data_IF_493431616420
#
_entry.id   IF_493431616420
#
_cell.length_a   1.000
_cell.length_b   1.000
_cell.length_c   1.000
_cell.angle_alpha   90.00
_cell.angle_beta   90.00
_cell.angle_gamma   90.00
#
_symmetry.space_group_name_H-M   'P 1'
#
loop_
_entity.id
_entity.type
_entity.pdbx_description
1 polymer ?
#
# COMPACT_ATOMS: atom_id res chain seq x y z
N UNK A 1 -93.01 23.81 17.26
CA UNK A 1 -91.89 24.99 16.47
C UNK A 1 -92.60 24.97 15.09
N UNK A 2 -92.94 26.06 14.54
CA UNK A 2 -92.88 26.21 13.12
C UNK A 2 -91.57 26.97 12.61
N UNK A 3 -90.72 26.33 11.73
CA UNK A 3 -89.72 26.97 10.59
C UNK A 3 -90.19 27.97 10.13
N UNK A 4 -89.65 28.96 10.60
CA UNK A 4 -89.95 30.35 9.30
C UNK A 4 -88.63 30.12 8.27
N UNK A 5 -89.15 30.32 7.06
CA UNK A 5 -88.29 30.40 5.62
C UNK A 5 -87.45 31.83 5.63
N UNK A 6 -85.92 31.75 5.76
CA UNK A 6 -85.31 32.71 5.71
C UNK A 6 -85.27 33.28 3.79
N UNK A 7 -85.90 34.59 3.55
CA UNK A 7 -85.75 34.77 2.56
C UNK A 7 -83.92 34.15 1.41
N UNK A 8 -84.00 33.95 0.28
CA UNK A 8 -82.89 33.38 -0.46
C UNK A 8 -81.96 33.95 -0.04
N UNK A 9 -81.40 34.93 -0.63
CA UNK A 9 -80.60 36.37 -0.49
C UNK A 9 -79.77 36.53 0.57
N UNK A 10 -80.86 36.35 1.59
CA UNK A 10 -79.82 36.00 3.52
C UNK A 10 -79.53 34.57 3.53
N UNK A 11 -79.90 33.36 3.06
CA UNK A 11 -79.72 31.83 3.27
C UNK A 11 -78.18 32.05 2.18
N UNK A 12 -78.16 32.77 1.14
CA UNK A 12 -76.82 33.31 0.67
C UNK A 12 -75.54 33.32 0.80
N UNK A 13 -76.00 34.62 2.06
CA UNK A 13 -74.83 35.57 2.05
C UNK A 13 -74.37 34.41 3.54
N UNK A 14 -75.52 33.94 4.50
CA UNK A 14 -74.70 32.90 5.80
C UNK A 14 -74.10 31.69 4.93
N UNK A 15 -74.43 30.99 4.00
CA UNK A 15 -73.73 29.97 3.11
C UNK A 15 -72.32 30.60 2.74
N UNK A 16 -72.09 31.92 2.26
CA UNK A 16 -70.87 32.56 1.82
C UNK A 16 -70.10 32.29 3.23
N UNK A 17 -70.59 33.38 4.04
CA UNK A 17 -69.47 33.39 5.27
C UNK A 17 -69.49 32.30 6.28
N UNK A 18 -69.96 31.22 5.86
CA UNK A 18 -69.83 30.03 6.72
C UNK A 18 -68.72 29.17 5.52
N UNK A 19 -68.39 29.13 4.65
CA UNK A 19 -67.28 29.27 3.74
C UNK A 19 -66.04 30.14 3.82
N UNK A 20 -66.39 31.31 3.98
CA UNK A 20 -65.58 32.31 4.42
C UNK A 20 -64.33 31.96 5.52
N UNK A 21 -65.06 31.69 6.66
CA UNK A 21 -64.94 31.13 8.04
C UNK A 21 -63.43 29.88 8.06
N UNK A 22 -64.32 28.93 6.87
CA UNK A 22 -63.87 27.46 6.82
C UNK A 22 -62.49 27.37 5.89
N UNK A 23 -61.96 28.64 5.10
CA UNK A 23 -61.50 29.02 4.32
C UNK A 23 -60.12 30.00 5.00
N UNK A 24 -60.50 30.48 6.18
CA UNK A 24 -59.88 31.57 7.17
C UNK A 24 -58.66 30.24 7.88
N UNK A 25 -59.46 29.37 8.42
CA UNK A 25 -58.91 28.50 9.07
C UNK A 25 -58.15 27.55 8.55
N UNK A 26 -58.07 27.45 7.31
CA UNK A 26 -57.50 26.16 6.40
C UNK A 26 -55.98 27.55 5.98
N UNK A 27 -56.26 28.93 5.67
CA UNK A 27 -54.83 29.70 5.44
C UNK A 27 -54.13 29.53 6.54
N UNK A 28 -54.87 30.02 7.83
CA UNK A 28 -54.09 29.94 9.30
C UNK A 28 -53.32 28.68 9.15
N UNK A 29 -53.52 27.62 9.22
CA UNK A 29 -53.08 26.09 9.06
C UNK A 29 -51.88 25.84 8.79
N UNK A 30 -51.89 26.21 6.93
CA UNK A 30 -51.08 26.09 5.86
C UNK A 30 -50.06 27.44 6.52
N UNK A 31 -50.41 28.78 6.93
CA UNK A 31 -49.41 29.39 7.36
C UNK A 31 -48.58 28.94 8.62
N UNK A 32 -48.70 28.52 9.44
CA UNK A 32 -48.06 27.97 10.62
C UNK A 32 -47.06 26.46 10.08
N UNK A 33 -47.71 25.38 8.97
CA UNK A 33 -47.00 25.19 8.39
C UNK A 33 -45.92 25.65 7.29
N UNK A 34 -45.83 26.70 6.45
CA UNK A 34 -44.53 27.46 5.98
C UNK A 34 -43.97 27.77 6.90
N UNK A 35 -44.29 28.00 7.91
CA UNK A 35 -43.39 28.61 9.05
C UNK A 35 -42.43 27.86 9.55
N UNK A 36 -43.05 26.41 10.06
CA UNK A 36 -42.00 25.03 10.67
C UNK A 36 -41.44 24.85 9.36
N UNK A 37 -41.50 24.37 8.34
CA UNK A 37 -40.47 24.45 6.99
C UNK A 37 -40.13 24.78 6.73
N UNK A 38 -40.04 26.72 6.51
CA UNK A 38 -38.80 27.47 7.16
C UNK A 38 -38.00 27.52 7.88
N UNK A 39 -38.04 27.11 9.25
CA UNK A 39 -37.41 27.04 10.18
C UNK A 39 -36.64 25.30 9.69
N UNK A 40 -37.49 24.47 9.30
CA UNK A 40 -36.20 23.45 8.85
C UNK A 40 -35.51 23.44 8.17
N UNK A 41 -35.65 24.49 6.87
CA UNK A 41 -34.93 24.89 5.47
C UNK A 41 -33.39 25.29 5.92
N UNK A 42 -33.71 26.34 7.61
CA UNK A 42 -32.83 27.30 7.79
C UNK A 42 -31.59 26.82 8.51
N UNK A 43 -31.94 25.58 9.61
CA UNK A 43 -31.29 24.02 9.80
C UNK A 43 -30.60 23.61 9.28
N UNK A 44 -31.11 22.69 8.06
CA UNK A 44 -30.58 22.42 7.05
C UNK A 44 -29.62 22.84 6.66
N UNK A 45 -30.02 24.04 5.69
CA UNK A 45 -28.58 25.06 5.22
C UNK A 45 -27.80 25.36 6.29
N UNK A 46 -27.52 25.13 7.18
CA UNK A 46 -26.54 25.72 8.72
C UNK A 46 -25.80 24.33 8.58
N UNK A 47 -26.28 22.96 8.78
CA UNK A 47 -25.93 21.98 8.73
C UNK A 47 -25.28 21.46 7.79
N UNK A 48 -25.66 21.70 6.24
CA UNK A 48 -24.75 21.84 5.21
C UNK A 48 -23.74 22.48 5.20
N UNK A 49 -23.50 23.35 5.57
CA UNK A 49 -22.59 24.42 5.89
C UNK A 49 -21.53 24.05 6.55
N UNK A 50 -21.54 23.62 7.77
CA UNK A 50 -21.00 22.82 8.84
C UNK A 50 -20.30 21.29 7.94
N UNK A 51 -20.67 20.70 7.15
CA UNK A 51 -20.29 19.37 6.71
C UNK A 51 -19.33 19.94 5.24
N UNK A 52 -20.31 21.05 4.79
CA UNK A 52 -19.29 21.34 3.99
C UNK A 52 -17.67 22.00 4.18
N UNK A 53 -17.40 22.77 5.04
CA UNK A 53 -16.40 22.82 6.51
C UNK A 53 -15.65 22.03 6.58
N UNK A 54 -16.20 20.80 7.18
CA UNK A 54 -15.68 19.93 7.37
C UNK A 54 -14.88 19.21 6.76
N UNK A 55 -15.59 18.97 5.46
CA UNK A 55 -15.13 18.29 4.06
C UNK A 55 -13.81 19.33 3.80
N UNK A 56 -13.59 20.37 3.76
CA UNK A 56 -12.55 21.12 3.48
C UNK A 56 -11.29 21.07 4.47
N UNK A 57 -11.56 21.13 5.51
CA UNK A 57 -10.68 20.88 6.65
C UNK A 57 -10.04 19.50 6.18
N UNK A 58 -10.98 18.59 5.80
CA UNK A 58 -10.38 17.18 5.33
C UNK A 58 -9.58 16.59 4.52
N UNK A 59 -9.90 17.64 3.04
CA UNK A 59 -9.32 17.71 1.69
C UNK A 59 -7.72 18.40 2.36
N UNK A 60 -7.81 19.50 3.30
CA UNK A 60 -6.72 20.50 3.20
C UNK A 60 -5.40 19.51 4.26
N UNK A 61 -5.88 18.50 4.98
CA UNK A 61 -5.45 17.79 6.11
C UNK A 61 -5.01 16.62 5.25
N UNK A 62 -5.67 16.28 3.95
CA UNK A 62 -5.22 15.46 3.24
C UNK A 62 -3.97 15.81 2.08
N UNK A 63 -3.81 17.11 1.85
CA UNK A 63 -2.90 17.76 1.21
C UNK A 63 -1.80 18.10 1.53
N UNK A 64 -1.62 18.16 3.05
CA UNK A 64 -0.33 18.35 3.81
C UNK A 64 -0.29 17.03 4.06
N UNK A 65 -0.72 15.97 4.43
CA UNK A 65 -0.18 14.82 4.72
C UNK A 65 0.37 13.99 3.58
N UNK A 66 -0.30 14.20 2.35
CA UNK A 66 0.50 13.65 1.12
C UNK A 66 2.20 14.37 0.52
N UNK A 67 1.59 16.00 1.20
CA UNK A 67 3.01 16.67 0.74
C UNK A 67 4.16 16.46 1.82
N UNK A 68 3.56 15.83 3.29
CA UNK A 68 4.28 15.28 4.41
C UNK A 68 5.16 14.02 3.92
N UNK A 69 4.63 13.07 2.89
CA UNK A 69 5.27 11.83 2.55
C UNK A 69 5.89 11.66 1.28
N UNK A 70 5.71 12.97 0.28
CA UNK A 70 6.29 13.58 -0.45
C UNK A 70 7.35 13.48 -0.50
N UNK A 71 7.46 14.64 0.58
CA UNK A 71 9.22 15.41 0.95
C UNK A 71 9.76 14.15 1.48
N UNK A 72 9.14 12.92 2.25
CA UNK A 72 10.11 11.90 3.24
C UNK A 72 10.49 11.34 2.28
N UNK A 73 9.35 11.00 1.01
CA UNK A 73 10.26 9.92 -0.26
C UNK A 73 11.15 10.24 -0.76
N UNK A 74 11.03 11.82 -1.40
CA UNK A 74 12.38 12.90 -1.39
C UNK A 74 13.45 12.76 -0.73
N UNK A 75 13.52 12.83 0.50
CA UNK A 75 14.81 12.66 1.45
C UNK A 75 15.14 11.49 1.47
N UNK A 76 14.11 10.15 1.52
CA UNK A 76 14.50 8.74 0.86
C UNK A 76 15.41 8.49 -0.15
N UNK A 77 15.03 9.23 -1.00
CA UNK A 77 15.67 8.73 -2.43
C UNK A 77 16.73 9.80 -2.37
N UNK A 78 17.23 10.67 -2.03
CA UNK A 78 18.53 11.47 -1.97
C UNK A 78 19.39 10.85 -1.31
N UNK A 79 19.00 10.64 0.19
CA UNK A 79 19.80 9.65 1.18
C UNK A 79 20.06 8.12 0.02
N UNK A 80 19.49 7.85 -0.83
CA UNK A 80 19.68 6.74 -1.29
C UNK A 80 21.16 7.31 -2.32
N UNK A 81 20.81 8.08 -2.91
CA UNK A 81 21.69 8.47 -4.14
C UNK A 81 23.25 8.93 -3.28
N UNK A 82 23.11 9.69 -2.42
CA UNK A 82 24.51 9.94 -1.78
C UNK A 82 25.12 8.67 -1.25
N UNK A 83 24.21 7.68 -0.77
CA UNK A 83 25.07 6.01 -0.39
C UNK A 83 25.25 5.34 -1.17
N UNK A 84 24.98 5.66 -2.65
CA UNK A 84 25.12 4.71 -3.90
C UNK A 84 26.47 5.48 -4.42
N UNK A 85 26.51 6.99 -4.14
CA UNK A 85 27.88 7.89 -5.11
C UNK A 85 28.93 7.32 -4.00
N UNK A 86 28.68 7.21 -2.44
CA UNK A 86 29.68 7.13 -1.60
C UNK A 86 30.05 5.42 -1.79
N UNK A 87 29.61 4.80 -1.91
CA UNK A 87 29.74 3.25 -2.10
C UNK A 87 30.61 3.19 -3.29
N UNK A 88 30.22 3.85 -4.63
CA UNK A 88 30.77 3.69 -5.83
C UNK A 88 32.32 4.77 -5.77
N UNK A 89 32.13 5.30 -4.96
CA UNK A 89 33.57 6.18 -4.72
C UNK A 89 35.01 4.92 -3.91
N UNK A 90 33.89 4.66 -2.96
CA UNK A 90 34.70 3.74 -2.29
C UNK A 90 34.89 2.21 -2.97
N UNK A 91 34.26 1.54 -4.32
CA UNK A 91 34.60 0.50 -4.67
C UNK A 91 35.74 1.25 -5.63
N UNK A 92 35.99 2.30 -6.16
CA UNK A 92 36.72 3.04 -7.12
C UNK A 92 37.81 3.17 -6.37
N UNK A 93 37.95 3.36 -5.23
CA UNK A 93 39.42 3.59 -4.14
C UNK A 93 39.91 2.45 -3.71
N UNK A 94 38.97 1.18 -3.80
CA UNK A 94 39.50 -0.01 -3.23
C UNK A 94 39.34 -1.05 -4.42
N UNK A 95 39.67 -0.98 -5.71
CA UNK A 95 39.91 -1.80 -6.52
C UNK A 95 41.33 -2.81 -6.41
N UNK A 96 42.16 -2.29 -5.62
CA UNK A 96 43.36 -3.20 -5.50
C UNK A 96 43.07 -4.51 -3.97
N UNK A 97 42.03 -4.76 -3.73
CA UNK A 97 41.64 -5.45 -2.94
C UNK A 97 41.68 -6.76 -3.84
N UNK A 98 41.74 -7.90 -2.91
CA UNK A 98 41.75 -9.33 -3.17
C UNK A 98 40.40 -10.15 -3.78
N UNK A 99 40.53 -10.11 -4.78
CA UNK A 99 38.47 -10.76 -5.31
C UNK A 99 37.76 -11.14 -4.41
N UNK A 100 37.89 -11.97 -3.53
CA UNK A 100 36.99 -12.40 -2.30
C UNK A 100 36.68 -11.34 -1.43
N UNK A 101 37.44 -10.32 -1.29
CA UNK A 101 36.82 -9.06 -0.67
C UNK A 101 35.79 -8.15 -1.47
N UNK A 102 36.09 -8.29 -3.08
CA UNK A 102 35.60 -7.26 -3.29
C UNK A 102 34.12 -8.18 -4.03
N UNK A 103 34.35 -9.43 -4.14
CA UNK A 103 32.70 -10.19 -4.07
C UNK A 103 31.85 -9.99 -3.01
N UNK A 104 32.81 -9.85 -1.63
CA UNK A 104 31.51 -9.37 -0.45
C UNK A 104 31.45 -8.29 -0.63
N UNK A 105 32.36 -7.30 -0.60
CA UNK A 105 31.60 -5.60 -1.41
C UNK A 105 30.37 -5.67 -1.94
N UNK A 106 30.48 -6.37 -3.21
CA UNK A 106 29.37 -6.33 -4.23
C UNK A 106 28.41 -7.11 -3.56
N UNK A 107 28.46 -7.96 -2.97
CA UNK A 107 27.40 -9.01 -1.96
C UNK A 107 25.89 -7.77 -1.24
N UNK A 108 27.22 -7.33 0.15
CA UNK A 108 26.75 -6.06 0.73
C UNK A 108 25.95 -4.83 -0.30
N UNK A 109 26.41 -4.68 -0.76
CA UNK A 109 25.79 -3.37 -1.89
C UNK A 109 24.85 -3.53 -2.69
N UNK A 110 24.62 -5.24 -2.59
CA UNK A 110 23.40 -5.71 -2.97
C UNK A 110 21.77 -5.88 -2.36
N UNK A 111 22.66 -6.27 -1.05
CA UNK A 111 21.55 -6.18 0.08
C UNK A 111 21.30 -4.96 0.81
N UNK A 112 22.12 -3.75 -0.02
CA UNK A 112 21.98 -2.58 0.71
C UNK A 112 21.12 -1.82 -0.23
N UNK A 113 21.09 -2.11 -1.54
CA UNK A 113 20.28 -1.68 -2.36
C UNK A 113 18.71 -2.06 -2.47
N UNK A 114 18.77 -3.73 -2.36
CA UNK A 114 17.67 -4.50 -1.62
C UNK A 114 16.58 -4.44 -0.65
N UNK A 115 17.59 -3.71 0.47
CA UNK A 115 16.73 -3.16 1.79
C UNK A 115 16.18 -2.11 1.35
N UNK A 116 16.77 -0.74 0.70
CA UNK A 116 16.49 -0.15 0.39
C UNK A 116 15.07 -0.03 -0.77
N UNK A 117 15.19 -0.85 -1.69
CA UNK A 117 13.95 -1.07 -2.45
C UNK A 117 12.48 -1.76 -1.48
N UNK A 118 12.72 -2.66 -1.12
CA UNK A 118 12.16 -2.98 0.58
C UNK A 118 11.24 -1.96 0.84
N UNK A 119 12.13 -0.67 1.53
CA UNK A 119 11.88 0.62 2.49
C UNK A 119 11.17 1.34 1.35
N UNK A 120 11.52 1.47 0.26
CA UNK A 120 10.43 2.17 -0.93
C UNK A 120 9.34 1.64 -1.29
N UNK A 121 9.14 0.49 -1.23
CA UNK A 121 8.06 -0.38 -1.44
C UNK A 121 7.07 -0.45 -0.58
N UNK A 122 7.15 -0.36 0.73
CA UNK A 122 6.59 -0.39 2.18
C UNK A 122 6.54 1.11 2.62
N UNK A 123 7.29 1.71 1.87
CA UNK A 123 6.47 3.95 2.19
C UNK A 123 5.46 3.85 0.67
N UNK A 124 5.17 2.84 -0.62
CA UNK A 124 4.30 2.88 -1.46
C UNK A 124 3.13 2.11 -0.88
N UNK A 125 3.35 0.88 0.00
CA UNK A 125 2.15 0.46 0.39
C UNK A 125 1.49 1.35 1.52
N UNK A 126 2.16 1.98 2.51
CA UNK A 126 1.58 2.83 3.31
C UNK A 126 0.66 3.63 2.85
N UNK A 127 1.35 4.61 1.79
CA UNK A 127 0.88 5.38 1.02
C UNK A 127 -0.54 4.97 0.39
N UNK A 128 -0.56 3.90 -0.10
CA UNK A 128 -2.09 3.23 -1.26
C UNK A 128 -2.85 3.11 -0.04
N UNK A 129 -2.64 2.45 1.20
CA UNK A 129 -3.56 2.41 2.23
C UNK A 129 -3.94 3.41 2.90
N UNK A 130 -3.59 4.84 3.02
CA UNK A 130 -3.80 5.57 3.67
C UNK A 130 -4.79 6.04 2.51
N UNK A 131 -4.50 6.29 1.31
CA UNK A 131 -5.41 6.81 0.29
C UNK A 131 -6.15 6.16 -0.27
N UNK A 132 -6.35 4.99 -0.13
CA UNK A 132 -7.71 4.19 -0.02
C UNK A 132 -8.77 4.31 1.39
N UNK A 133 -8.02 4.34 2.37
CA UNK A 133 -8.90 5.20 3.84
C UNK A 133 -9.39 6.46 3.41
N UNK A 134 -8.40 6.87 2.74
CA UNK A 134 -9.00 8.20 2.41
C UNK A 134 -10.17 8.66 1.57
N UNK A 135 -9.99 7.91 0.40
CA UNK A 135 -11.10 7.71 -0.63
C UNK A 135 -12.31 7.25 -0.34
N UNK A 136 -12.13 6.38 0.60
CA UNK A 136 -13.59 5.77 1.31
C UNK A 136 -14.22 6.84 1.97
N UNK A 137 -13.68 7.71 2.91
CA UNK A 137 -13.79 8.65 3.97
C UNK A 137 -14.30 9.79 3.01
N UNK A 138 -13.87 10.26 2.24
CA UNK A 138 -14.27 11.04 1.03
C UNK A 138 -15.69 10.77 0.24
N UNK A 139 -15.81 9.77 -0.09
CA UNK A 139 -16.83 8.94 -0.66
C UNK A 139 -18.00 9.28 0.25
N UNK A 140 -17.79 8.51 2.14
CA UNK A 140 -18.73 8.91 2.40
C UNK A 140 -19.51 10.40 3.13
N UNK A 141 -18.42 11.01 2.45
CA UNK A 141 -18.68 12.56 3.24
C UNK A 141 -19.75 13.30 1.63
N UNK A 142 -19.23 13.04 0.84
CA UNK A 142 -19.47 13.49 -0.71
C UNK A 142 -21.52 12.92 -0.74
N UNK A 143 -21.51 11.37 -0.24
CA UNK A 143 -22.59 10.66 -0.35
C UNK A 143 -23.37 11.10 0.82
N UNK A 144 -23.41 11.89 1.82
CA UNK A 144 -23.80 12.38 3.02
C UNK A 144 -23.95 13.62 2.93
N UNK A 145 -23.44 14.64 1.63
CA UNK A 145 -23.61 15.92 0.75
C UNK A 145 -24.63 15.94 0.21
N UNK A 146 -24.69 14.97 -0.75
CA UNK A 146 -25.42 14.46 -1.82
C UNK A 146 -26.84 14.12 -1.05
N UNK A 147 -26.94 13.53 -0.23
CA UNK A 147 -28.09 13.18 0.88
C UNK A 147 -29.05 14.59 1.26
N UNK A 148 -28.22 15.53 1.64
CA UNK A 148 -28.54 16.82 2.41
C UNK A 148 -28.88 17.68 1.08
N UNK A 149 -28.31 17.30 0.03
CA UNK A 149 -28.78 18.40 -1.39
C UNK A 149 -30.36 17.79 -1.60
N UNK A 150 -30.29 16.42 -1.57
CA UNK A 150 -31.66 16.10 -1.78
C UNK A 150 -32.97 16.19 -0.82
N UNK A 151 -32.33 16.17 0.23
CA UNK A 151 -33.17 16.45 1.06
C UNK A 151 -33.39 18.38 1.07
N UNK A 152 -32.97 18.60 1.04
CA UNK A 152 -33.09 20.24 0.76
C UNK A 152 -33.75 20.58 -0.53
N UNK A 153 -33.72 19.94 -1.77
CA UNK A 153 -34.44 20.04 -2.75
C UNK A 153 -35.55 19.11 -2.48
N UNK A 154 -35.94 18.46 -2.02
CA UNK A 154 -37.37 17.53 -1.43
C UNK A 154 -37.98 18.98 -0.68
N UNK A 155 -37.63 19.71 0.29
CA UNK A 155 -38.24 20.27 1.15
C UNK A 155 -38.31 21.70 0.56
N UNK A 156 -37.59 21.80 -0.29
CA UNK A 156 -38.13 23.34 -1.40
C UNK A 156 -39.26 22.69 -2.30
N UNK A 157 -38.93 21.51 -3.08
CA UNK A 157 -40.39 21.09 -3.86
C UNK A 157 -41.49 21.22 -3.03
N UNK A 158 -41.56 21.19 -1.93
CA UNK A 158 -43.22 20.75 -0.58
C UNK A 158 -43.18 22.43 -0.44
N UNK A 159 -41.79 23.07 0.20
CA UNK A 159 -42.26 24.50 0.31
C UNK A 159 -42.91 25.51 -1.25
N UNK A 160 -42.74 25.02 -2.26
CA UNK A 160 -43.47 25.81 -3.57
C UNK A 160 -44.37 25.09 -3.81
N UNK A 161 -44.64 24.16 -3.43
CA UNK A 161 -46.24 23.24 -3.55
C UNK A 161 -47.44 24.10 -2.50
N UNK A 162 -46.30 24.15 -1.37
CA UNK A 162 -47.11 24.79 -0.23
C UNK A 162 -47.57 25.96 -0.61
N UNK A 163 -46.33 26.65 -1.28
CA UNK A 163 -47.01 28.59 -1.73
C UNK A 163 -48.11 28.47 -3.20
N UNK A 164 -47.96 26.80 -3.76
CA UNK A 164 -49.14 26.84 -4.91
C UNK A 164 -50.28 26.79 -4.12
N UNK A 165 -50.21 26.09 -3.03
CA UNK A 165 -51.83 25.74 -2.72
C UNK A 165 -52.17 26.93 -2.22
N UNK A 166 -51.21 27.77 -1.55
CA UNK A 166 -51.31 29.08 -0.54
C UNK A 166 -52.17 29.87 -1.43
N UNK A 167 -51.54 30.05 -2.76
CA UNK A 167 -52.26 31.34 -4.13
C UNK A 167 -52.87 30.68 -4.33
N UNK A 168 -53.14 29.55 -4.43
CA UNK A 168 -54.75 28.97 -4.91
C UNK A 168 -55.88 29.36 -3.77
N UNK A 169 -55.87 28.96 -2.74
CA UNK A 169 -56.77 29.64 -1.58
C UNK A 169 -56.88 30.59 -1.66
N UNK A 170 -55.66 31.49 -1.45
CA UNK A 170 -55.78 33.53 -1.78
C UNK A 170 -56.70 33.24 -2.66
N UNK A 171 -56.61 32.59 -4.16
CA UNK A 171 -57.23 33.31 -5.40
C UNK A 171 -58.61 32.95 -5.07
N UNK A 172 -59.36 31.66 -4.65
CA UNK A 172 -60.52 31.58 -3.76
C UNK A 172 -60.86 32.50 -3.05
N UNK A 173 -60.37 32.69 -1.89
CA UNK A 173 -60.80 33.50 -0.90
C UNK A 173 -60.99 35.12 -1.61
N UNK A 174 -60.49 35.58 -2.59
CA UNK A 174 -60.53 37.06 -3.00
C UNK A 174 -61.82 36.99 -4.03
N UNK A 175 -61.84 35.69 -5.01
CA UNK A 175 -63.16 35.51 -5.66
C UNK A 175 -64.62 35.62 -4.87
N UNK A 176 -64.32 35.10 -3.57
CA UNK A 176 -65.49 34.77 -2.76
C UNK A 176 -65.76 36.02 -2.18
N UNK A 177 -64.77 36.78 -1.54
CA UNK A 177 -65.23 38.08 -1.47
C UNK A 177 -65.63 38.61 -2.34
N UNK A 178 -64.97 38.86 -3.23
CA UNK A 178 -65.64 39.74 -4.64
C UNK A 178 -66.99 39.61 -4.78
N UNK A 179 -67.25 38.40 -4.59
CA UNK A 179 -68.73 37.70 -5.43
C UNK A 179 -69.74 38.20 -4.02
N UNK A 180 -68.58 37.78 -2.52
CA UNK A 180 -69.52 38.68 -1.63
C UNK A 180 -70.00 40.49 -2.15
N UNK A 181 -69.21 41.14 -2.26
CA UNK A 181 -69.19 42.12 -2.09
C UNK A 181 -70.17 42.47 -3.76
N UNK A 182 -69.97 42.03 -4.42
CA UNK A 182 -71.01 41.97 -5.70
C UNK A 182 -72.25 42.05 -5.13
N UNK A 183 -72.41 40.87 -4.32
CA UNK A 183 -74.20 40.34 -4.17
C UNK A 183 -74.54 41.62 -3.54
N UNK A 184 -73.71 42.12 -2.24
CA UNK A 184 -74.12 43.32 -1.68
C UNK A 184 -74.64 44.33 -2.30
N UNK A 185 -73.51 44.61 -3.59
CA UNK A 185 -73.65 46.00 -4.13
C UNK A 185 -75.35 45.36 -4.99
N UNK A 186 -75.36 44.69 -5.54
CA UNK A 186 -76.90 43.94 -6.29
C UNK A 186 -77.84 44.25 -5.44
N UNK A 187 -77.61 43.97 -4.05
CA UNK A 187 -78.33 44.55 -3.13
C UNK A 187 -79.02 45.82 -2.76
N UNK A 188 -78.22 46.58 -2.72
CA UNK A 188 -77.91 47.96 -2.19
C UNK A 188 -78.54 48.95 -3.70
N UNK A 189 -77.52 48.85 -4.39
CA UNK A 189 -77.55 49.71 -5.37
C UNK A 189 -78.05 49.31 -6.68
N UNK A 190 -78.77 50.18 -7.81
CA UNK A 190 -78.75 49.67 -9.04
C UNK A 190 -77.21 50.53 -9.89
N UNK A 191 -76.76 49.30 -9.79
CA UNK A 191 -75.17 49.94 -10.31
C UNK A 191 -75.13 50.52 -12.38
N UNK A 192 -75.52 51.65 -13.12
CA UNK A 192 -74.88 51.71 -14.10
C UNK A 192 -74.08 50.92 -14.94
N UNK A 193 -74.50 50.43 -15.93
CA UNK A 193 -73.86 49.18 -16.47
C UNK A 193 -72.03 49.89 -17.40
N UNK A 194 -72.36 50.77 -17.45
CA UNK A 194 -70.20 51.33 -17.30
C UNK A 194 -69.64 50.84 -16.55
N UNK A 195 -69.93 50.91 -15.15
CA UNK A 195 -69.25 50.60 -14.00
C UNK A 195 -68.62 48.92 -13.87
N UNK A 196 -70.46 48.30 -14.52
CA UNK A 196 -69.91 46.96 -14.38
C UNK A 196 -69.04 46.35 -15.57
N UNK A 197 -69.10 47.04 -16.90
CA UNK A 197 -67.93 46.56 -17.71
C UNK A 197 -66.34 46.83 -16.87
N UNK A 198 -66.57 47.89 -16.66
CA UNK A 198 -64.96 48.37 -16.04
C UNK A 198 -64.43 47.42 -15.09
N UNK A 199 -65.51 46.90 -14.00
CA UNK A 199 -65.37 46.02 -13.09
C UNK A 199 -64.94 44.53 -13.40
N UNK A 200 -65.81 44.54 -14.62
CA UNK A 200 -65.62 42.61 -15.35
C UNK A 200 -63.99 42.71 -15.92
N UNK A 201 -63.07 44.12 -16.90
CA UNK A 201 -61.98 44.11 -17.11
C UNK A 201 -60.99 44.20 -16.12
N UNK A 202 -61.34 44.83 -14.92
CA UNK A 202 -60.37 44.69 -13.95
C UNK A 202 -60.26 42.93 -13.83
N UNK A 203 -61.37 42.47 -13.89
CA UNK A 203 -61.46 40.98 -13.18
C UNK A 203 -60.20 39.78 -13.75
N UNK A 204 -60.62 40.19 -14.85
CA UNK A 204 -60.06 39.63 -16.23
C UNK A 204 -58.78 39.88 -16.02
N UNK A 205 -58.53 41.08 -16.01
CA UNK A 205 -56.71 41.50 -16.06
C UNK A 205 -56.00 40.99 -14.44
N UNK A 206 -56.92 40.56 -13.57
CA UNK A 206 -56.56 39.68 -12.52
C UNK A 206 -56.45 38.52 -13.12
N UNK A 207 -57.24 38.01 -13.17
CA UNK A 207 -57.33 36.14 -13.64
C UNK A 207 -56.22 36.15 -14.64
N UNK A 208 -55.73 36.67 -15.48
CA UNK A 208 -55.12 36.93 -16.88
C UNK A 208 -53.76 36.57 -15.74
N UNK A 209 -53.09 37.64 -14.71
CA UNK A 209 -52.01 37.75 -14.42
C UNK A 209 -51.52 36.89 -13.16
N UNK A 210 -52.82 35.87 -12.62
CA UNK A 210 -52.70 35.20 -11.54
C UNK A 210 -52.19 33.77 -12.56
N UNK A 211 -52.87 33.52 -14.09
CA UNK A 211 -52.70 32.38 -14.23
C UNK A 211 -51.13 32.49 -15.07
N UNK A 212 -50.51 33.79 -15.29
CA UNK A 212 -49.26 33.55 -15.51
C UNK A 212 -48.72 33.09 -14.25
N UNK A 213 -48.74 34.04 -13.18
CA UNK A 213 -48.28 33.12 -12.08
C UNK A 213 -47.91 31.84 -11.97
N UNK A 214 -49.13 31.67 -12.01
CA UNK A 214 -49.73 30.07 -11.79
C UNK A 214 -48.46 29.07 -12.90
N UNK A 215 -48.55 29.58 -14.35
CA UNK A 215 -47.67 29.05 -15.04
C UNK A 215 -46.02 29.13 -14.89
N UNK A 216 -45.57 30.29 -13.81
CA UNK A 216 -44.64 30.42 -13.63
C UNK A 216 -43.81 29.52 -12.91
N UNK A 217 -45.30 29.13 -11.61
CA UNK A 217 -44.80 28.32 -10.41
C UNK A 217 -44.62 27.05 -10.88
N UNK A 218 -45.68 26.48 -11.84
CA UNK A 218 -45.81 25.01 -12.79
C UNK A 218 -44.06 25.04 -13.15
N UNK A 219 -43.95 25.82 -14.07
CA UNK A 219 -42.30 25.81 -14.66
C UNK A 219 -41.14 25.20 -13.40
N UNK A 220 -41.09 26.49 -12.53
CA UNK A 220 -40.34 26.15 -11.27
C UNK A 220 -40.56 24.53 -10.99
N UNK A 221 -41.53 24.35 -10.78
CA UNK A 221 -41.88 22.79 -10.02
C UNK A 221 -41.16 21.86 -10.79
N UNK A 222 -41.36 21.63 -12.30
CA UNK A 222 -41.15 20.80 -13.43
C UNK A 222 -39.33 21.13 -13.00
N UNK A 223 -38.56 22.32 -12.95
CA UNK A 223 -37.19 22.50 -12.91
C UNK A 223 -37.11 21.99 -11.93
N UNK A 224 -37.30 21.80 -11.13
CA UNK A 224 -36.77 20.96 -9.63
C UNK A 224 -36.68 19.90 -9.43
N UNK A 225 -38.01 18.92 -9.83
CA UNK A 225 -37.96 17.82 -10.29
C UNK A 225 -36.71 17.00 -11.10
N UNK A 226 -36.52 17.71 -12.39
CA UNK A 226 -35.84 17.25 -12.77
C UNK A 226 -34.10 17.49 -12.09
N UNK A 227 -34.09 18.25 -11.49
CA UNK A 227 -32.99 18.53 -10.46
C UNK A 227 -32.26 17.36 -9.55
N UNK A 228 -34.18 16.98 -9.10
CA UNK A 228 -33.99 15.89 -7.92
C UNK A 228 -33.47 14.56 -8.46
N UNK A 229 -34.16 13.99 -10.04
CA UNK A 229 -34.12 13.43 -10.62
C UNK A 229 -32.03 13.38 -11.22
N UNK A 230 -31.62 14.19 -11.44
CA UNK A 230 -30.44 14.21 -12.31
C UNK A 230 -29.31 13.87 -10.58
N UNK A 231 -29.92 14.63 -9.46
CA UNK A 231 -28.94 14.13 -8.48
C UNK A 231 -29.10 12.90 -7.77
N UNK A 232 -30.43 12.22 -8.02
CA UNK A 232 -30.46 10.67 -8.12
C UNK A 232 -29.33 9.75 -8.57
N UNK A 233 -29.62 10.16 -9.91
CA UNK A 233 -28.56 9.63 -11.01
C UNK A 233 -27.16 9.47 -10.92
N UNK A 234 -26.59 10.71 -10.28
CA UNK A 234 -25.20 11.11 -9.96
C UNK A 234 -24.83 10.61 -8.71
N UNK A 235 -25.99 10.04 -7.59
CA UNK A 235 -25.87 9.61 -6.48
C UNK A 235 -25.38 8.15 -6.61
N UNK A 236 -26.28 7.41 -7.24
CA UNK A 236 -26.10 6.14 -7.55
C UNK A 236 -25.06 5.90 -8.97
N UNK A 237 -24.41 6.61 -9.33
CA UNK A 237 -23.71 6.67 -10.72
C UNK A 237 -22.12 6.47 -9.42
N UNK A 238 -22.29 7.23 -7.97
CA UNK A 238 -21.10 7.32 -7.70
C UNK A 238 -21.04 6.13 -6.56
N UNK A 239 -22.38 5.71 -6.15
CA UNK A 239 -22.00 4.49 -5.81
C UNK A 239 -21.82 3.12 -6.49
N UNK A 240 -21.83 2.82 -7.72
CA UNK A 240 -21.47 2.05 -8.44
C UNK A 240 -19.95 2.32 -8.86
N UNK A 241 -20.06 3.43 -9.00
CA UNK A 241 -18.10 3.70 -9.56
C UNK A 241 -16.77 3.67 -8.69
N UNK A 242 -17.42 3.35 -6.85
CA UNK A 242 -16.69 2.83 -6.25
C UNK A 242 -16.41 2.15 -5.76
N UNK A 243 -17.21 0.48 -5.99
CA UNK A 243 -16.80 -0.66 -5.65
C UNK A 243 -15.89 -1.34 -6.91
N UNK A 244 -16.08 -0.35 -8.36
CA UNK A 244 -14.97 -0.81 -8.81
C UNK A 244 -13.39 -0.18 -8.73
N UNK A 245 -13.21 1.18 -8.65
CA UNK A 245 -12.42 2.00 -8.03
C UNK A 245 -11.23 1.38 -6.51
N UNK A 246 -12.49 0.68 -5.82
CA UNK A 246 -11.83 0.03 -4.35
C UNK A 246 -11.03 -1.17 -5.00
N UNK A 247 -11.62 -2.19 -5.48
CA UNK A 247 -11.17 -3.07 -6.63
C UNK A 247 -9.99 -3.01 -7.31
N UNK A 248 -9.67 -2.32 -7.83
CA UNK A 248 -8.43 -1.47 -8.47
C UNK A 248 -7.63 -1.63 -7.50
N UNK A 249 -7.99 -0.42 -6.63
CA UNK A 249 -7.22 0.10 -5.62
C UNK A 249 -6.28 -1.57 -4.68
N UNK A 250 -7.17 -2.18 -4.25
CA UNK A 250 -7.15 -3.75 -3.68
C UNK A 250 -5.92 -4.17 -4.49
N UNK A 251 -6.41 -4.55 -5.87
CA UNK A 251 -5.72 -5.59 -6.69
C UNK A 251 -4.03 -4.69 -6.55
N UNK A 252 -4.05 -3.70 -7.18
CA UNK A 252 -2.92 -3.16 -6.77
C UNK A 252 -2.13 -3.42 -5.39
N UNK A 253 -2.80 -2.96 -4.63
CA UNK A 253 -2.32 -3.35 -3.04
C UNK A 253 -1.77 -4.66 -2.60
N UNK A 254 -2.43 -5.54 -3.47
CA UNK A 254 -1.93 -7.40 -3.46
C UNK A 254 -0.97 -7.60 -4.49
N UNK A 255 -0.90 -6.91 -5.70
CA UNK A 255 0.42 -6.87 -6.48
C UNK A 255 1.35 -6.16 -5.81
N UNK A 256 1.13 -5.19 -4.95
CA UNK A 256 2.26 -4.75 -4.65
C UNK A 256 2.75 -5.03 -2.82
N UNK A 257 2.10 -5.68 -2.66
CA UNK A 257 2.23 -7.03 -1.19
C UNK A 257 3.20 -8.36 -1.73
N UNK A 258 2.38 -8.82 -2.81
CA UNK A 258 3.61 -9.55 -4.04
C UNK A 258 4.26 -9.30 -4.16
N UNK A 259 4.98 -8.26 -4.41
CA UNK A 259 6.03 -8.13 -5.17
C UNK A 259 7.27 -7.69 -3.36
N UNK A 260 6.60 -7.22 -2.28
CA UNK A 260 7.15 -7.12 -1.15
C UNK A 260 7.86 -8.57 -0.66
N UNK A 261 6.85 -8.75 -0.88
CA UNK A 261 6.98 -11.06 -0.20
C UNK A 261 8.00 -11.65 -0.84
N UNK A 262 8.24 -11.60 -2.56
CA UNK A 262 9.15 -11.61 -3.28
C UNK A 262 10.52 -10.86 -3.26
N UNK A 263 10.74 -9.49 -2.60
CA UNK A 263 11.55 -9.16 -2.53
C UNK A 263 12.21 -9.65 -1.34
N UNK A 264 11.27 -9.39 -0.14
CA UNK A 264 11.87 -10.14 1.11
C UNK A 264 12.55 -11.19 1.06
N UNK A 265 12.22 -12.12 0.18
CA UNK A 265 12.00 -13.98 -0.34
C UNK A 265 14.09 -13.97 -0.40
N UNK A 266 14.05 -12.50 -1.72
CA UNK A 266 15.11 -12.49 -2.45
C UNK A 266 16.44 -11.91 -1.29
N UNK A 267 15.89 -11.23 -0.42
CA UNK A 267 16.78 -10.49 0.82
C UNK A 267 17.28 -11.31 1.62
N UNK A 268 16.44 -12.43 2.08
CA UNK A 268 16.68 -13.59 2.68
C UNK A 268 17.56 -14.80 2.00
N UNK A 269 17.10 -15.33 0.61
CA UNK A 269 18.41 -15.57 0.35
C UNK A 269 20.08 -15.09 0.58
N UNK A 270 20.36 -13.81 0.04
CA UNK A 270 21.27 -13.14 -0.29
C UNK A 270 21.84 -13.33 1.07
N UNK A 271 21.01 -13.00 2.40
CA UNK A 271 21.45 -12.98 3.46
C UNK A 271 22.62 -14.36 4.02
N UNK A 272 21.37 -15.51 3.29
CA UNK A 272 22.04 -16.88 4.00
C UNK A 272 23.04 -17.33 2.84
N UNK A 273 23.29 -16.83 1.74
CA UNK A 273 24.44 -16.49 0.80
C UNK A 273 25.74 -15.75 1.14
N UNK A 274 25.50 -14.56 1.82
CA UNK A 274 26.65 -13.89 2.55
C UNK A 274 27.26 -14.87 3.85
N UNK A 275 26.11 -15.23 4.46
CA UNK A 275 26.11 -16.03 5.63
C UNK A 275 27.61 -17.02 5.70
N UNK A 276 27.12 -18.09 4.48
CA UNK A 276 27.78 -18.61 4.06
C UNK A 276 28.69 -18.68 3.32
N UNK A 277 29.17 -17.44 2.32
CA UNK A 277 30.29 -17.08 1.78
C UNK A 277 31.55 -16.95 3.25
N UNK A 278 30.75 -16.30 4.02
CA UNK A 278 31.73 -15.43 5.73
C UNK A 278 32.06 -16.93 5.98
N UNK A 279 31.74 -18.05 5.99
CA UNK A 279 31.71 -19.39 6.79
C UNK A 279 32.54 -19.87 5.86
N UNK A 280 32.78 -19.95 4.94
CA UNK A 280 33.44 -20.63 3.79
C UNK A 280 34.76 -19.76 3.64
N UNK A 281 35.02 -18.22 4.19
CA UNK A 281 36.28 -17.52 4.42
C UNK A 281 36.87 -18.02 5.44
N UNK A 282 35.58 -17.94 6.71
CA UNK A 282 36.68 -18.31 7.70
C UNK A 282 36.61 -19.57 8.27
N UNK A 283 36.64 -20.80 7.57
CA UNK A 283 36.81 -22.01 7.38
C UNK A 283 38.16 -22.07 6.36
N UNK A 284 38.52 -21.32 5.31
CA UNK A 284 39.50 -21.13 4.37
C UNK A 284 40.66 -20.64 5.36
N UNK A 285 40.18 -19.76 6.29
CA UNK A 285 41.71 -19.56 6.94
C UNK A 285 41.76 -20.26 8.35
N UNK A 286 41.14 -20.62 8.75
CA UNK A 286 41.20 -22.11 9.50
C UNK A 286 42.11 -22.94 9.33
N UNK A 287 42.07 -23.29 8.20
CA UNK A 287 42.75 -24.56 7.31
C UNK A 287 44.04 -23.67 6.52
N UNK A 288 44.14 -22.84 6.30
CA UNK A 288 45.46 -22.01 5.79
C UNK A 288 46.57 -21.70 7.20
N UNK A 289 45.89 -21.61 8.08
CA UNK A 289 46.41 -21.14 9.37
C UNK A 289 46.69 -22.75 10.40
N UNK A 290 46.50 -23.75 9.98
CA UNK A 290 46.90 -25.25 10.23
C UNK A 290 47.42 -25.90 9.41
N UNK A 291 47.69 -25.50 8.38
CA UNK A 291 48.88 -25.96 7.15
C UNK A 291 49.77 -25.31 7.54
N UNK A 292 50.37 -23.82 7.46
CA UNK A 292 50.77 -22.88 7.86
C UNK A 292 51.75 -23.72 9.21
N UNK A 293 51.04 -23.92 10.33
CA UNK A 293 51.38 -24.64 11.83
C UNK A 293 51.93 -26.17 11.45
N UNK A 294 51.05 -26.61 10.02
CA UNK A 294 52.26 -28.41 9.91
C UNK A 294 53.19 -28.01 9.35
N UNK A 295 53.45 -27.26 8.57
CA UNK A 295 54.46 -26.80 7.95
C UNK A 295 55.80 -26.47 8.51
N UNK A 296 55.52 -25.75 9.62
CA UNK A 296 56.23 -25.04 10.50
C UNK A 296 56.75 -25.95 11.61
N UNK A 297 55.53 -26.96 12.00
CA UNK A 297 56.16 -28.19 12.87
C UNK A 297 57.47 -29.31 12.11
N UNK A 298 57.12 -29.79 10.57
CA UNK A 298 57.41 -30.10 9.74
C UNK A 298 58.93 -29.90 9.38
N UNK A 299 58.86 -28.27 9.39
CA UNK A 299 60.46 -27.68 9.01
C UNK A 299 60.94 -28.21 10.45
N UNK A 300 60.69 -27.61 11.81
CA UNK A 300 61.32 -27.80 12.89
C UNK A 300 61.95 -29.71 12.96
N UNK A 301 60.84 -30.32 12.33
CA UNK A 301 61.51 -31.51 12.69
C UNK A 301 62.63 -32.20 11.73
N UNK A 302 62.46 -31.64 9.95
CA UNK A 302 63.56 -31.73 9.68
C UNK A 302 65.05 -30.97 10.19
N UNK A 303 65.18 -30.20 10.68
CA UNK A 303 65.82 -29.33 11.12
C UNK A 303 66.28 -29.99 12.56
N UNK A 304 65.83 -30.68 13.01
CA UNK A 304 65.91 -31.63 14.27
C UNK A 304 66.80 -32.89 13.77
N UNK A 305 66.24 -33.49 12.36
CA UNK A 305 66.49 -34.67 11.93
C UNK A 305 68.20 -34.02 11.68
N UNK A 306 68.30 -33.26 10.69
CA UNK A 306 69.23 -32.59 10.34
C UNK A 306 70.76 -32.52 11.36
N UNK A 307 70.10 -31.75 12.49
CA UNK A 307 71.06 -31.88 13.36
C UNK A 307 71.48 -33.21 13.91
N UNK A 308 70.61 -34.23 13.58
CA UNK A 308 71.31 -35.43 14.46
C UNK A 308 71.63 -36.09 13.27
N UNK A 309 71.69 -36.14 12.30
CA UNK A 309 72.58 -36.85 11.44
C UNK A 309 73.85 -36.48 11.14
N UNK A 310 74.29 -34.47 11.37
CA UNK A 310 75.30 -33.68 11.34
C UNK A 310 76.11 -34.78 12.60
N UNK A 311 75.00 -34.55 14.05
CA UNK A 311 75.97 -35.43 15.13
C UNK A 311 76.13 -36.94 14.86
N UNK A 312 75.61 -37.61 14.68
CA UNK A 312 76.29 -38.93 14.30
C UNK A 312 77.36 -38.76 13.00
N UNK A 313 77.41 -38.03 11.83
CA UNK A 313 78.49 -38.26 10.95
C UNK A 313 79.76 -38.00 11.50
N UNK A 314 79.70 -36.47 13.07
CA UNK A 314 80.62 -36.05 13.69
C UNK A 314 81.43 -37.13 14.52
N UNK A 315 80.41 -37.83 15.45
CA UNK A 315 80.48 -38.85 16.28
C UNK A 315 81.47 -39.45 15.29
N UNK A 316 81.13 -40.48 14.02
CA UNK A 316 81.35 -41.22 12.68
C UNK A 316 82.86 -40.86 12.57
N UNK A 317 82.89 -39.80 12.14
CA UNK A 317 84.72 -39.29 11.61
C UNK A 317 85.48 -38.88 12.94
N UNK A 318 84.95 -38.74 14.18
CA UNK A 318 85.91 -38.66 15.28
C UNK A 318 86.32 -40.14 15.59
N UNK A 319 84.93 -40.88 15.31
CA UNK A 319 85.93 -42.09 15.50
C UNK A 319 87.00 -42.82 13.91
N UNK A 320 86.85 -42.28 13.12
CA UNK A 320 87.66 -42.65 12.32
C UNK A 320 88.95 -42.04 12.14
N UNK A 321 88.78 -40.57 12.70
CA UNK A 321 90.55 -39.92 13.28
C UNK A 321 90.65 -40.53 14.07
N UNK A 322 89.88 -40.89 15.00
CA UNK A 322 90.90 -41.54 16.31
C UNK A 322 91.88 -42.85 15.69
N UNK A 323 90.90 -43.53 14.95
CA UNK A 323 91.78 -44.45 14.47
C UNK A 323 92.66 -44.79 13.81
N UNK A 324 92.73 -43.22 13.06
CA UNK A 324 93.82 -43.04 11.93
C UNK A 324 95.36 -42.21 13.34
N UNK A 325 94.75 -41.56 14.18
CA UNK A 325 95.62 -40.28 15.00
C UNK A 325 96.27 -41.26 16.07
N UNK A 326 95.71 -42.70 16.10
CA UNK A 326 96.40 -43.45 17.43
C UNK A 326 96.58 -44.73 16.12
N UNK A 327 97.42 -44.59 15.51
CA UNK A 327 98.24 -45.51 14.28
C UNK A 327 98.68 -46.63 15.43
N UNK A 328 98.17 -47.20 16.23
CA UNK A 328 98.46 -47.84 16.98
C UNK A 328 97.48 -49.43 16.30
N UNK A 329 98.58 -50.41 15.87
CA UNK A 329 97.94 -51.79 15.98
C UNK A 329 97.30 -52.23 17.10
N UNK A 330 96.22 -51.51 18.30
CA UNK A 330 95.24 -52.07 18.77
C UNK A 330 94.20 -51.61 18.94
N UNK A 331 93.75 -52.84 18.43
CA UNK A 331 91.84 -52.72 18.59
C UNK A 331 91.38 -51.80 19.63
N UNK A 332 90.59 -50.46 19.58
CA UNK A 332 90.04 -49.99 20.98
C UNK A 332 89.67 -51.52 21.70
N UNK A 333 89.71 -50.90 22.96
CA UNK A 333 89.59 -52.50 23.75
C UNK A 333 88.30 -52.53 23.41
N UNK A 334 88.09 -53.93 23.80
CA UNK A 334 86.56 -54.41 23.42
C UNK A 334 85.18 -53.74 24.13
N UNK A 335 85.26 -53.22 25.43
CA UNK A 335 84.40 -52.63 26.37
C UNK A 335 83.91 -51.41 25.79
N UNK A 336 85.14 -50.49 24.96
CA UNK A 336 84.70 -49.27 24.68
C UNK A 336 83.79 -49.12 23.27
N UNK A 337 83.99 -50.16 22.66
CA UNK A 337 83.44 -50.34 21.73
C UNK A 337 81.88 -51.01 21.48
N UNK A 338 81.86 -51.75 22.47
CA UNK A 338 80.34 -51.90 23.06
C UNK A 338 79.65 -51.07 23.75
N UNK A 339 80.19 -50.04 24.26
CA UNK A 339 79.80 -48.82 24.91
C UNK A 339 79.47 -47.69 23.93
N UNK A 340 80.13 -47.53 22.44
CA UNK A 340 79.72 -47.13 21.01
C UNK A 340 78.99 -47.88 20.49
N UNK A 341 78.66 -48.94 20.29
CA UNK A 341 77.37 -49.69 20.07
C UNK A 341 76.23 -49.59 20.48
N UNK A 342 76.23 -49.11 22.30
CA UNK A 342 75.21 -48.99 22.68
C UNK A 342 75.04 -47.21 22.81
N UNK A 343 75.67 -46.62 22.80
CA UNK A 343 75.57 -45.00 22.20
C UNK A 343 74.68 -44.92 21.05
N UNK A 344 75.28 -45.75 19.99
CA UNK A 344 74.97 -45.71 18.78
C UNK A 344 73.39 -45.86 18.50
N UNK A 345 72.71 -47.01 19.09
CA UNK A 345 71.55 -47.61 18.66
C UNK A 345 70.83 -47.10 19.27
N UNK A 346 70.73 -46.09 20.58
CA UNK A 346 69.50 -45.04 20.96
C UNK A 346 69.70 -43.66 19.67
N UNK A 347 70.78 -43.49 19.31
CA UNK A 347 70.40 -42.60 18.20
C UNK A 347 69.93 -43.03 17.09
N UNK A 348 70.07 -44.23 16.36
CA UNK A 348 69.80 -44.80 15.59
C UNK A 348 68.33 -45.20 15.36
N UNK A 349 67.80 -45.42 16.66
CA UNK A 349 66.07 -45.48 17.25
C UNK A 349 65.78 -44.12 17.31
N UNK A 350 66.58 -43.18 17.82
CA UNK A 350 65.47 -41.84 17.82
C UNK A 350 65.68 -41.40 16.18
N UNK A 351 66.53 -41.71 15.23
CA UNK A 351 66.95 -41.21 13.86
C UNK A 351 65.22 -41.77 13.32
N UNK A 352 65.24 -43.14 13.50
CA UNK A 352 64.30 -44.26 12.89
C UNK A 352 62.48 -43.11 13.57
N UNK A 353 62.81 -42.77 14.84
CA UNK A 353 61.52 -42.40 15.18
C UNK A 353 60.86 -41.32 14.71
N UNK A 354 62.27 -40.67 14.27
CA UNK A 354 61.73 -38.80 13.79
C UNK A 354 62.00 -38.90 11.98
N UNK A 355 62.02 -40.21 11.90
CA UNK A 355 61.87 -40.37 10.13
C UNK A 355 60.29 -41.38 10.28
N UNK A 356 60.07 -42.19 11.01
CA UNK A 356 58.13 -42.37 11.11
C UNK A 356 57.69 -41.32 11.76
N UNK A 357 57.66 -40.38 12.40
CA UNK A 357 57.22 -39.00 12.75
C UNK A 357 56.92 -38.14 11.67
N UNK A 358 57.94 -37.93 10.59
CA UNK A 358 58.20 -37.23 9.39
C UNK A 358 57.21 -37.90 8.47
N UNK A 359 57.32 -39.08 8.06
CA UNK A 359 55.91 -39.91 7.79
C UNK A 359 55.08 -39.79 7.67
N UNK A 360 54.44 -39.70 9.36
CA UNK A 360 52.97 -39.59 9.40
C UNK A 360 52.47 -38.43 9.43
N UNK A 361 53.55 -36.90 9.51
CA UNK A 361 53.15 -36.04 9.09
C UNK A 361 53.31 -35.66 7.94
N UNK A 362 53.41 -36.20 7.03
CA UNK A 362 53.37 -36.30 5.14
C UNK A 362 51.62 -37.14 5.06
N UNK A 363 51.50 -37.63 5.59
CA UNK A 363 50.41 -38.59 5.26
C UNK A 363 49.03 -37.75 5.98
N UNK A 364 49.42 -37.12 6.94
CA UNK A 364 48.41 -36.02 7.43
C UNK A 364 48.02 -34.82 6.75
N UNK A 365 49.34 -34.37 6.34
CA UNK A 365 49.01 -33.50 5.08
C UNK A 365 48.72 -33.98 4.29
N UNK A 366 48.53 -34.96 3.66
CA UNK A 366 47.92 -35.48 2.31
C UNK A 366 46.47 -35.73 2.68
N UNK A 367 45.94 -36.23 3.90
CA UNK A 367 44.35 -36.36 4.44
C UNK A 367 43.91 -35.20 4.69
N UNK A 368 44.87 -34.26 5.10
CA UNK A 368 44.27 -32.19 5.29
C UNK A 368 43.99 -32.44 3.79
N UNK A 369 44.67 -32.45 3.06
CA UNK A 369 44.78 -31.95 1.24
C UNK A 369 43.19 -32.72 0.81
N UNK A 370 42.87 -33.68 1.12
CA UNK A 370 41.71 -34.75 0.23
C UNK A 370 40.47 -34.10 1.37
N UNK A 371 40.86 -33.58 2.67
CA UNK A 371 39.28 -33.00 3.32
C UNK A 371 39.28 -32.00 3.15
N UNK A 372 39.92 -31.13 2.47
CA UNK A 372 39.43 -29.58 2.08
C UNK A 372 39.28 -29.74 0.32
N UNK A 373 39.82 -31.05 -0.39
CA UNK A 373 38.93 -30.89 -1.38
C UNK A 373 37.24 -31.52 -1.89
N UNK A 374 37.10 -32.83 -0.48
CA UNK A 374 35.94 -33.11 -0.06
C UNK A 374 34.69 -31.80 0.17
N UNK A 375 35.35 -30.99 1.02
CA UNK A 375 34.43 -30.10 1.43
C UNK A 375 34.18 -28.87 0.60
N UNK A 376 35.41 -28.11 -0.47
CA UNK A 376 34.79 -27.53 -1.54
C UNK A 376 34.13 -28.37 -2.37
N UNK A 377 33.78 -29.77 -2.65
CA UNK A 377 32.62 -30.10 -3.33
C UNK A 377 31.96 -30.40 -3.35
N UNK A 378 31.50 -30.34 -1.47
CA UNK A 378 30.46 -30.13 -0.97
C UNK A 378 29.75 -28.78 -0.72
N UNK A 379 30.33 -28.09 -0.60
CA UNK A 379 30.21 -26.33 -0.75
C UNK A 379 29.41 -26.42 -1.94
N UNK A 380 29.83 -26.58 -2.94
CA UNK A 380 29.58 -26.62 -4.62
C UNK A 380 28.17 -26.89 -4.60
N UNK A 381 28.03 -28.07 -4.09
CA UNK A 381 26.82 -29.52 -4.47
C UNK A 381 25.49 -28.28 -3.33
N UNK A 382 25.93 -27.57 -2.30
CA UNK A 382 24.93 -27.15 -1.16
C UNK A 382 24.57 -26.17 -2.08
N UNK A 383 25.45 -25.08 -2.83
CA UNK A 383 25.24 -23.64 -3.17
C UNK A 383 24.55 -24.23 -4.83
N UNK A 384 24.66 -25.42 -5.58
CA UNK A 384 23.60 -25.79 -6.85
C UNK A 384 22.48 -26.18 -6.10
N UNK A 385 22.00 -26.82 -4.84
CA UNK A 385 20.77 -26.99 -4.31
C UNK A 385 20.21 -25.98 -4.16
N UNK A 386 20.75 -24.96 -3.48
CA UNK A 386 20.37 -23.59 -3.37
C UNK A 386 19.62 -22.92 -4.34
N UNK A 387 20.64 -22.73 -5.21
CA UNK A 387 20.32 -22.35 -6.69
C UNK A 387 18.76 -22.93 -7.25
N UNK A 388 19.22 -23.88 -7.56
CA UNK A 388 18.02 -24.90 -7.96
C UNK A 388 16.59 -24.45 -7.25
N UNK A 389 16.58 -24.68 -5.88
CA UNK A 389 14.93 -24.42 -5.48
C UNK A 389 14.37 -23.37 -5.50
N UNK A 390 15.73 -22.08 -6.29
CA UNK A 390 15.04 -20.59 -6.61
C UNK A 390 14.70 -20.39 -8.08
N UNK A 391 15.27 -21.50 -8.72
CA UNK A 391 14.59 -21.21 -9.85
C UNK A 391 13.17 -22.32 -9.99
N UNK A 392 13.11 -23.20 -9.58
CA UNK A 392 12.04 -23.81 -9.21
C UNK A 392 10.83 -22.61 -8.36
N UNK A 393 10.95 -21.88 -7.67
CA UNK A 393 10.26 -21.36 -7.10
C UNK A 393 10.10 -20.26 -8.15
N UNK A 394 10.52 -19.38 -8.93
CA UNK A 394 10.88 -18.59 -9.92
C UNK A 394 9.54 -18.77 -11.09
N UNK A 395 9.76 -19.65 -11.60
CA UNK A 395 9.50 -21.14 -12.53
C UNK A 395 7.99 -20.59 -11.87
N UNK A 396 7.74 -21.77 -10.87
CA UNK A 396 6.05 -21.41 -10.68
C UNK A 396 5.73 -19.87 -10.55
N UNK A 397 6.51 -19.24 -9.98
CA UNK A 397 5.69 -17.78 -10.32
C UNK A 397 5.34 -17.44 -11.50
N UNK A 398 6.31 -17.57 -12.41
CA UNK A 398 6.50 -17.37 -13.92
C UNK A 398 4.80 -18.15 -14.02
N UNK A 399 4.64 -19.30 -14.17
CA UNK A 399 4.06 -19.90 -14.48
C UNK A 399 2.55 -19.72 -13.91
N UNK A 400 2.43 -19.52 -12.64
CA UNK A 400 1.36 -18.40 -11.93
C UNK A 400 0.93 -16.96 -12.68
N UNK A 401 1.66 -16.63 -12.92
CA UNK A 401 1.49 -15.21 -13.96
C UNK A 401 1.02 -15.58 -15.40
N UNK A 402 1.74 -16.36 -15.82
CA UNK A 402 1.27 -17.24 -17.51
C UNK A 402 -0.38 -18.23 -17.00
N UNK A 403 -0.29 -18.38 -16.32
CA UNK A 403 -1.77 -19.12 -16.20
C UNK A 403 -2.89 -18.04 -15.91
N UNK A 404 -2.79 -17.41 -14.85
CA UNK A 404 -3.56 -15.85 -14.65
C UNK A 404 -4.01 -15.35 -16.21
N UNK A 405 -2.71 -15.20 -16.90
CA UNK A 405 -2.38 -14.23 -17.86
C UNK A 405 -3.54 -14.86 -19.03
N UNK A 406 -3.47 -16.59 -19.28
CA UNK A 406 -4.23 -17.42 -20.23
C UNK A 406 -5.53 -17.23 -19.89
N UNK A 407 -6.11 -17.35 -18.98
CA UNK A 407 -7.07 -17.19 -17.84
C UNK A 407 -7.91 -15.68 -18.41
N UNK A 408 -7.18 -14.76 -18.08
CA UNK A 408 -7.40 -13.65 -18.48
C UNK A 408 -7.88 -13.49 -19.77
N UNK A 409 -6.95 -13.82 -20.65
CA UNK A 409 -7.65 -13.73 -22.41
C UNK A 409 -8.35 -15.07 -23.06
N UNK A 410 -8.44 -15.58 -22.12
CA UNK A 410 -9.52 -17.10 -22.32
C UNK A 410 -11.05 -16.12 -22.20
N UNK A 411 -11.48 -15.63 -20.77
CA UNK A 411 -12.11 -15.09 -20.52
C UNK A 411 -12.98 -13.78 -21.16
N UNK A 412 -11.99 -13.01 -21.74
CA UNK A 412 -12.08 -11.93 -22.77
C UNK A 412 -12.99 -12.43 -24.14
N UNK A 413 -12.12 -13.57 -24.44
CA UNK A 413 -12.26 -14.20 -25.70
C UNK A 413 -13.88 -14.45 -25.88
N UNK A 414 -14.18 -15.52 -24.48
CA UNK A 414 -15.44 -16.18 -24.50
C UNK A 414 -16.62 -14.86 -24.14
N UNK A 415 -16.08 -13.82 -23.17
CA UNK A 415 -17.29 -12.55 -23.45
C UNK A 415 -17.47 -11.88 -24.25
N UNK A 416 -16.38 -11.99 -25.52
CA UNK A 416 -16.40 -11.57 -26.79
C UNK A 416 -17.82 -12.30 -27.70
N UNK A 417 -16.95 -13.36 -27.42
CA UNK A 417 -18.10 -14.45 -28.37
C UNK A 417 -19.10 -14.77 -27.77
N UNK A 418 -19.25 -14.55 -26.77
CA UNK A 418 -21.48 -14.65 -26.81
C UNK A 418 -21.61 -13.15 -26.53
N UNK A 419 -21.27 -11.99 -26.72
CA UNK A 419 -21.28 -10.62 -27.38
C UNK A 419 -21.64 -10.96 -28.86
N UNK A 420 -20.73 -11.26 -29.62
CA UNK A 420 -21.12 -11.29 -31.20
C UNK A 420 -22.17 -12.27 -31.50
N UNK A 421 -22.50 -13.31 -30.79
CA UNK A 421 -23.62 -14.48 -30.61
C UNK A 421 -24.71 -13.86 -30.17
N UNK A 422 -25.35 -13.08 -29.29
CA UNK A 422 -25.92 -12.50 -29.15
C UNK A 422 -26.55 -11.11 -29.39
N UNK A 423 -25.75 -10.68 -30.08
CA UNK A 423 -26.17 -9.54 -31.82
C UNK A 423 -26.54 -9.97 -32.76
#
# INVERSE_FOLDING_TARGET
MIPIPLPQPLLLLLLLLLLLQQQLLLLLLLLLLLLLLLLLLLLLLLHLLLLLLLLLLLLLLLLLLLLLLLLLLLLLLLLLLLLLLLLLLLLIIMIPLPQPLLLLLLLLLLLLLLLLLLLLLLLLLLLLLLLLLLLLLLQLLLLLLLQQLLLLLLLLLLLLLLQLLLLLLLLRLLLLLLLLLLTIIIIIIPLPLLLQQLLLLLLLLLLLLLLLLLLLLILLLLLLLLLLLLLLLLQLLLLLLLPLLLLLLLLLLLLLLLLLLLLLLLLLLLLLLLLLLLLLLLLLLLLLLLLLLLLLLQLLLLLLLRLLLLLLLLLLLLLLLLKIIIPIPLLLPQPLLLLLLLLLLPLLLLLLLLLLLLLLLLLQLLLLLLLLLLLLLLLLLLLLLLLQQQLLLLLLLLLLLFYYYYYNCYYYYYYYYDYYYYY
#
